data_IF_364757387069
#
_entry.id   IF_364757387069
#
_cell.length_a   1.000
_cell.length_b   1.000
_cell.length_c   1.000
_cell.angle_alpha   90.00
_cell.angle_beta   90.00
_cell.angle_gamma   90.00
#
_symmetry.space_group_name_H-M   'P 1'
#
loop_
_entity.id
_entity.type
_entity.pdbx_description
1 polymer ?
#
# COMPACT_ATOMS: atom_id res chain seq x y z
N UNK A 1 -39.71 11.09 16.39
CA UNK A 1 -40.15 10.04 15.66
C UNK A 1 -39.60 10.26 13.97
N UNK A 2 -39.14 11.39 13.56
CA UNK A 2 -37.19 10.95 13.26
C UNK A 2 -36.90 10.56 12.02
N UNK A 3 -37.57 10.57 10.90
CA UNK A 3 -36.65 11.85 10.10
C UNK A 3 -35.19 10.99 9.88
N UNK A 4 -34.60 11.71 8.55
CA UNK A 4 -33.30 11.32 7.90
C UNK A 4 -33.76 10.13 6.96
N UNK A 5 -33.03 10.32 5.81
CA UNK A 5 -32.17 11.55 4.89
C UNK A 5 -32.41 11.50 3.27
N UNK A 6 -32.91 12.13 2.67
CA UNK A 6 -32.98 11.89 1.59
C UNK A 6 -31.43 12.59 0.63
N UNK A 7 -30.78 11.80 0.77
CA UNK A 7 -29.37 12.17 -0.57
C UNK A 7 -30.03 12.35 -1.94
N UNK A 8 -30.52 13.32 -2.50
CA UNK A 8 -31.11 13.26 -3.65
C UNK A 8 -29.72 13.66 -4.38
N UNK A 9 -29.34 13.08 -5.80
CA UNK A 9 -28.32 14.17 -6.89
C UNK A 9 -28.89 14.79 -7.46
N UNK A 10 -28.39 16.13 -7.98
CA UNK A 10 -28.91 17.17 -8.62
C UNK A 10 -29.04 17.11 -9.21
N UNK A 11 -30.31 17.27 -10.24
CA UNK A 11 -30.78 16.62 -11.65
C UNK A 11 -30.21 18.35 -12.58
N UNK A 12 -29.42 17.65 -13.75
CA UNK A 12 -28.88 18.75 -14.62
C UNK A 12 -30.00 19.31 -15.65
N UNK A 13 -30.21 20.75 -16.37
CA UNK A 13 -31.28 21.24 -16.74
C UNK A 13 -31.74 20.93 -17.99
N UNK A 14 -33.00 20.07 -18.43
CA UNK A 14 -34.00 20.87 -19.55
C UNK A 14 -33.67 20.11 -20.83
N UNK A 15 -34.61 19.23 -21.28
CA UNK A 15 -34.38 18.90 -22.42
C UNK A 15 -35.82 18.93 -22.61
N UNK A 16 -36.91 20.00 -23.67
CA UNK A 16 -37.89 20.29 -24.04
C UNK A 16 -38.71 18.99 -23.64
N UNK A 17 -40.18 18.71 -23.47
CA UNK A 17 -40.81 17.60 -23.88
C UNK A 17 -41.46 17.74 -25.52
N UNK A 18 -41.33 16.94 -26.31
CA UNK A 18 -41.55 17.17 -27.54
C UNK A 18 -42.74 15.88 -27.42
N UNK A 19 -44.32 16.26 -27.38
CA UNK A 19 -45.43 15.77 -27.53
C UNK A 19 -45.39 14.59 -28.61
N UNK A 20 -45.53 13.24 -28.35
CA UNK A 20 -45.66 11.93 -29.58
C UNK A 20 -46.86 11.74 -29.49
N UNK A 21 -47.11 11.69 -30.31
CA UNK A 21 -48.25 11.43 -30.50
C UNK A 21 -48.86 9.92 -30.80
N UNK A 22 -50.31 10.28 -30.23
CA UNK A 22 -51.01 8.87 -29.92
C UNK A 22 -51.14 7.79 -31.14
N UNK A 23 -49.79 6.15 -31.17
CA UNK A 23 -50.37 5.58 -31.71
C UNK A 23 -51.24 4.29 -31.21
N UNK A 24 -51.93 3.82 -31.56
CA UNK A 24 -52.95 2.64 -31.30
C UNK A 24 -52.60 1.28 -31.46
N UNK A 25 -52.15 0.27 -31.22
CA UNK A 25 -51.87 -0.82 -31.03
C UNK A 25 -51.39 -1.71 -29.79
N UNK A 26 -51.66 -2.92 -29.47
CA UNK A 26 -51.99 -3.40 -28.40
C UNK A 26 -50.60 -4.29 -27.82
N UNK A 27 -49.61 -3.42 -27.18
CA UNK A 27 -48.68 -3.77 -26.46
C UNK A 27 -48.89 -3.84 -24.67
N UNK A 28 -48.30 -5.17 -24.63
CA UNK A 28 -48.51 -6.08 -23.18
C UNK A 28 -47.67 -4.44 -22.24
N UNK A 29 -48.20 -3.91 -21.90
CA UNK A 29 -48.02 -2.92 -20.58
C UNK A 29 -47.03 -3.90 -19.85
N UNK A 30 -45.82 -3.79 -20.11
CA UNK A 30 -44.96 -4.22 -19.05
C UNK A 30 -45.80 -3.88 -17.42
N UNK A 31 -45.95 -4.65 -16.78
CA UNK A 31 -46.91 -4.20 -16.06
C UNK A 31 -45.98 -3.52 -14.60
N UNK A 32 -44.13 -3.82 -14.84
CA UNK A 32 -43.33 -3.63 -14.44
C UNK A 32 -42.93 -2.06 -14.53
N UNK A 33 -42.13 -0.97 -13.84
CA UNK A 33 -41.53 -0.10 -15.08
C UNK A 33 -40.28 -0.96 -15.50
N UNK A 34 -40.05 0.02 -16.30
CA UNK A 34 -38.30 -0.99 -16.73
C UNK A 34 -37.29 -1.00 -15.76
N UNK A 35 -37.07 -2.16 -15.62
CA UNK A 35 -35.70 -1.85 -14.01
C UNK A 35 -34.92 -1.06 -14.56
N UNK A 36 -34.48 -0.05 -13.97
CA UNK A 36 -33.41 0.94 -14.01
C UNK A 36 -32.09 -0.53 -13.57
N UNK A 37 -31.37 -1.28 -13.66
CA UNK A 37 -30.05 -2.05 -13.32
C UNK A 37 -29.17 -0.89 -12.74
N UNK A 38 -29.04 -0.18 -12.04
CA UNK A 38 -28.46 0.67 -11.37
C UNK A 38 -27.15 0.08 -10.87
N UNK A 39 -27.38 -0.56 -10.25
CA UNK A 39 -26.46 -2.06 -9.61
C UNK A 39 -26.85 -3.57 -9.50
N UNK A 40 -25.89 -4.26 -8.97
CA UNK A 40 -26.40 -5.93 -8.71
C UNK A 40 -27.20 -5.84 -7.80
N UNK A 41 -28.32 -5.23 -7.59
CA UNK A 41 -29.24 -5.84 -6.38
C UNK A 41 -28.52 -5.05 -5.17
N UNK A 42 -27.80 -4.01 -5.07
CA UNK A 42 -27.30 -3.20 -3.86
C UNK A 42 -26.24 -4.61 -3.41
N UNK A 43 -25.92 -5.55 -3.94
CA UNK A 43 -24.96 -7.10 -3.49
C UNK A 43 -23.95 -6.64 -4.04
N UNK A 44 -22.56 -7.14 -3.62
CA UNK A 44 -20.70 -6.89 -4.06
C UNK A 44 -20.89 -7.68 -5.67
N UNK A 45 -20.28 -7.39 -6.12
CA UNK A 45 -19.90 -7.65 -7.82
C UNK A 45 -18.57 -8.45 -7.38
N UNK A 46 -17.55 -7.86 -6.77
CA UNK A 46 -16.70 -8.36 -6.41
C UNK A 46 -16.15 -9.06 -5.21
N UNK A 47 -15.58 -10.24 -5.06
CA UNK A 47 -15.97 -11.11 -3.95
C UNK A 47 -14.30 -10.44 -2.86
N UNK A 48 -14.47 -9.85 -1.71
CA UNK A 48 -13.66 -9.65 -0.93
C UNK A 48 -12.41 -10.69 -0.41
N UNK A 49 -11.44 -10.09 -0.40
CA UNK A 49 -9.78 -11.08 -0.49
C UNK A 49 -10.56 -11.69 1.04
N UNK A 50 -10.05 -13.07 1.38
CA UNK A 50 -10.54 -13.36 3.58
C UNK A 50 -9.49 -12.61 4.02
N UNK A 51 -8.20 -11.98 3.21
CA UNK A 51 -7.02 -11.34 4.26
C UNK A 51 -7.47 -10.87 5.43
N UNK A 52 -6.74 -10.96 6.95
CA UNK A 52 -7.30 -10.59 7.89
C UNK A 52 -5.64 -9.06 7.42
N UNK A 53 -5.92 -8.46 9.23
CA UNK A 53 -5.01 -7.44 9.42
C UNK A 53 -3.51 -7.66 9.33
N UNK A 54 -3.13 -9.00 9.61
CA UNK A 54 -1.40 -9.64 9.58
C UNK A 54 -1.06 -8.81 7.70
N UNK A 55 -1.94 -8.69 7.01
CA UNK A 55 -1.39 -8.34 5.50
C UNK A 55 -1.22 -7.33 5.93
N UNK A 56 -1.65 -5.95 6.08
CA UNK A 56 -1.28 -4.87 6.24
C UNK A 56 -0.31 -4.54 7.27
N UNK A 57 -0.08 -5.33 8.25
CA UNK A 57 1.48 -5.86 8.95
C UNK A 57 2.43 -6.39 8.10
N UNK A 58 2.39 -7.09 7.57
CA UNK A 58 3.51 -7.64 6.68
C UNK A 58 3.64 -6.40 5.17
N UNK A 59 2.72 -5.75 5.08
CA UNK A 59 2.91 -4.41 4.07
C UNK A 59 3.78 -3.56 4.63
N UNK A 60 3.73 -3.22 5.60
CA UNK A 60 4.26 -2.46 6.63
C UNK A 60 5.55 -2.25 6.77
N UNK A 61 6.15 -3.98 7.60
CA UNK A 61 7.57 -4.52 8.15
C UNK A 61 8.20 -4.46 6.73
N UNK A 62 7.69 -4.95 5.71
CA UNK A 62 8.27 -5.42 4.26
C UNK A 62 8.93 -4.19 4.20
N UNK A 63 8.20 -3.00 4.08
CA UNK A 63 8.37 -1.56 3.83
C UNK A 63 9.49 -0.80 4.04
N UNK A 64 9.52 -1.14 6.21
CA UNK A 64 10.52 -0.77 6.94
C UNK A 64 11.72 -1.63 6.38
N UNK A 65 11.65 -2.71 6.30
CA UNK A 65 12.71 -3.72 5.99
C UNK A 65 13.80 -2.87 5.20
N UNK A 66 12.94 -2.92 3.64
CA UNK A 66 13.60 -2.23 2.39
C UNK A 66 14.25 -0.94 2.68
N UNK A 67 13.37 -0.11 2.97
CA UNK A 67 13.86 1.57 3.11
C UNK A 67 14.96 1.26 4.42
N UNK A 68 15.20 0.74 5.44
CA UNK A 68 16.09 0.71 6.57
C UNK A 68 17.16 -0.11 5.75
N UNK A 69 17.56 -1.41 4.88
CA UNK A 69 18.52 -1.63 4.22
C UNK A 69 19.00 -0.45 3.21
N UNK A 70 18.19 0.02 2.32
CA UNK A 70 19.26 1.11 1.63
C UNK A 70 19.69 2.00 2.58
N UNK A 71 18.78 2.78 3.67
CA UNK A 71 19.83 3.40 4.91
C UNK A 71 20.88 2.93 5.78
N UNK A 72 21.25 1.63 5.62
CA UNK A 72 21.74 0.38 6.34
C UNK A 72 23.46 0.96 5.32
N UNK A 73 23.06 0.27 4.15
CA UNK A 73 24.06 0.38 3.26
C UNK A 73 24.88 2.06 2.31
N UNK A 74 23.91 2.79 3.11
CA UNK A 74 24.16 4.38 2.60
C UNK A 74 25.27 4.70 4.17
N UNK A 75 24.86 4.48 5.42
CA UNK A 75 25.11 4.46 6.57
C UNK A 75 26.49 3.85 6.06
N UNK A 76 27.08 2.66 6.12
CA UNK A 76 28.18 1.27 6.02
C UNK A 76 29.30 2.10 4.52
N UNK A 77 28.85 3.14 3.75
CA UNK A 77 29.32 3.48 2.74
C UNK A 77 29.93 4.97 3.24
N UNK A 78 29.01 5.43 3.55
CA UNK A 78 29.27 7.07 4.99
C UNK A 78 30.39 6.83 6.02
N UNK A 79 30.45 5.59 6.39
CA UNK A 79 31.29 5.97 7.75
C UNK A 79 30.71 6.23 9.00
N UNK A 80 29.26 5.72 9.14
CA UNK A 80 28.13 5.84 10.30
C UNK A 80 27.38 4.71 10.90
N UNK A 81 28.88 3.98 12.12
CA UNK A 81 28.95 2.43 12.43
C UNK A 81 27.35 2.65 13.34
N UNK A 82 27.28 3.76 13.79
CA UNK A 82 25.48 3.93 14.55
C UNK A 82 24.38 3.40 13.84
N UNK A 83 24.13 4.26 12.99
CA UNK A 83 23.43 4.44 12.07
C UNK A 83 22.84 3.29 10.92
N UNK A 84 24.01 2.75 10.62
CA UNK A 84 24.45 1.30 10.30
C UNK A 84 23.51 0.31 11.41
N UNK A 85 24.33 -0.06 11.90
CA UNK A 85 23.77 -0.80 13.04
C UNK A 85 22.22 -0.76 13.48
N UNK A 86 21.80 0.19 13.44
CA UNK A 86 20.20 0.02 13.90
C UNK A 86 19.49 0.12 12.56
N UNK A 87 19.57 0.45 11.36
CA UNK A 87 19.16 0.18 10.10
C UNK A 87 19.81 -1.40 10.34
N UNK A 88 20.39 -1.95 10.31
CA UNK A 88 20.72 -3.74 9.87
C UNK A 88 19.69 -4.14 10.99
N UNK A 89 19.42 -3.96 12.04
CA UNK A 89 18.54 -4.74 13.01
C UNK A 89 17.24 -4.11 12.54
N UNK A 90 16.47 -3.14 12.18
CA UNK A 90 15.43 -2.77 12.04
C UNK A 90 15.56 -3.71 10.39
N UNK A 91 16.30 -3.67 9.50
CA UNK A 91 16.02 -4.32 8.39
C UNK A 91 15.86 -5.69 8.76
N UNK A 92 16.50 -6.44 9.58
CA UNK A 92 15.78 -8.11 9.53
C UNK A 92 14.75 -7.68 10.39
N UNK A 93 14.83 -6.78 11.29
CA UNK A 93 13.28 -6.96 12.54
C UNK A 93 12.15 -7.18 11.63
N UNK A 94 12.00 -5.98 10.71
CA UNK A 94 11.08 -6.10 9.60
C UNK A 94 10.89 -7.30 8.38
N UNK A 95 11.87 -7.28 7.87
CA UNK A 95 11.26 -8.67 7.13
C UNK A 95 11.33 -9.93 7.80
N UNK A 96 11.77 -10.37 9.17
CA UNK A 96 11.48 -11.58 9.67
C UNK A 96 9.98 -10.99 10.14
N UNK A 97 9.52 -10.41 10.44
CA UNK A 97 7.94 -9.97 11.15
C UNK A 97 6.75 -9.79 9.57
N UNK A 98 7.83 -9.84 8.58
CA UNK A 98 6.97 -9.16 7.26
C UNK A 98 6.58 -10.53 7.09
N UNK A 99 7.79 -11.34 7.19
CA UNK A 99 7.34 -13.29 6.63
C UNK A 99 6.80 -14.07 7.60
N UNK A 100 6.59 -13.11 8.98
CA UNK A 100 5.88 -14.04 10.01
C UNK A 100 4.51 -13.75 9.71
N UNK A 101 3.79 -12.31 9.54
CA UNK A 101 2.37 -11.73 9.22
C UNK A 101 2.37 -12.98 7.89
N UNK A 102 3.40 -12.99 6.61
CA UNK A 102 2.97 -13.40 5.53
C UNK A 102 2.58 -14.92 5.11
N UNK A 103 3.20 -15.65 6.19
CA UNK A 103 3.15 -17.07 6.13
C UNK A 103 1.76 -17.64 7.23
N UNK A 104 1.71 -16.81 8.29
CA UNK A 104 0.29 -16.92 9.14
C UNK A 104 -0.80 -16.60 8.66
N UNK A 105 -0.79 -15.33 7.86
CA UNK A 105 -2.27 -15.63 7.03
C UNK A 105 -2.56 -16.45 6.20
N UNK A 106 -1.80 -17.42 5.59
CA UNK A 106 -1.76 -18.54 4.70
C UNK A 106 -2.89 -19.44 5.37
N UNK A 107 -3.08 -19.60 4.90
CA UNK A 107 -4.86 -21.13 5.03
C UNK A 107 -4.31 -21.98 5.39
N UNK A 108 -2.97 -22.53 5.14
CA UNK A 108 -1.76 -23.39 5.60
C UNK A 108 -0.80 -23.52 5.83
N UNK A 109 0.22 -22.80 7.08
CA UNK A 109 1.20 -21.61 6.71
C UNK A 109 2.53 -23.39 6.75
N UNK A 110 2.43 -24.42 6.89
CA UNK A 110 2.76 -25.54 6.79
C UNK A 110 3.37 -25.23 5.54
N UNK A 111 2.57 -25.62 4.33
CA UNK A 111 3.00 -25.43 3.08
C UNK A 111 3.92 -24.17 2.69
N UNK A 112 3.91 -22.76 2.98
CA UNK A 112 4.98 -22.16 3.13
C UNK A 112 5.74 -22.22 1.66
N UNK A 113 6.94 -23.31 2.44
CA UNK A 113 7.20 -24.05 1.21
C UNK A 113 7.50 -24.14 -0.30
N UNK A 114 6.16 -24.35 -0.53
CA UNK A 114 5.58 -24.66 -2.01
C UNK A 114 5.49 -23.33 -2.79
N UNK A 115 5.57 -21.91 -2.13
CA UNK A 115 5.24 -20.95 -2.63
C UNK A 115 7.85 -20.29 -3.40
N UNK A 116 7.84 -21.50 -2.93
CA UNK A 116 9.75 -21.65 -3.32
C UNK A 116 9.80 -22.41 -4.41
N UNK A 117 9.18 -22.96 -4.62
CA UNK A 117 9.10 -24.34 -5.75
C UNK A 117 8.94 -23.51 -7.38
N UNK A 118 8.35 -22.60 -7.69
CA UNK A 118 8.10 -21.93 -9.44
C UNK A 118 7.48 -20.20 -9.02
N UNK A 119 8.43 -20.01 -10.35
CA UNK A 119 8.94 -18.62 -10.52
C UNK A 119 7.62 -18.35 -11.76
N UNK A 120 7.02 -17.71 -11.60
CA UNK A 120 5.84 -17.14 -12.20
C UNK A 120 5.74 -15.52 -12.33
N UNK A 121 6.44 -15.06 -13.38
CA UNK A 121 6.88 -13.83 -13.59
C UNK A 121 5.33 -12.66 -13.99
N UNK A 122 4.40 -13.57 -13.95
CA UNK A 122 3.21 -13.24 -14.01
C UNK A 122 2.45 -13.06 -13.14
N UNK A 123 2.95 -13.68 -12.07
CA UNK A 123 2.31 -13.85 -10.79
C UNK A 123 2.59 -12.77 -9.56
N UNK A 124 2.55 -11.46 -9.38
CA UNK A 124 2.93 -10.34 -7.98
C UNK A 124 3.56 -11.22 -6.70
N UNK A 125 2.51 -12.37 -6.72
CA UNK A 125 2.82 -13.36 -5.56
C UNK A 125 4.06 -14.29 -5.45
N UNK A 126 4.19 -14.46 -6.98
CA UNK A 126 5.41 -15.19 -7.16
C UNK A 126 7.02 -14.60 -6.75
N UNK A 127 6.62 -13.26 -8.00
CA UNK A 127 7.60 -12.37 -7.97
C UNK A 127 8.26 -11.93 -6.07
N UNK A 128 7.06 -11.43 -5.73
CA UNK A 128 7.16 -11.13 -4.03
C UNK A 128 7.68 -12.08 -3.82
N UNK A 129 7.75 -13.23 -3.48
CA UNK A 129 8.59 -14.91 -3.25
C UNK A 129 9.63 -14.24 -3.35
N UNK A 130 10.61 -14.44 -4.38
CA UNK A 130 11.50 -14.40 -4.88
C UNK A 130 12.32 -13.25 -4.65
N UNK A 131 11.37 -12.27 -4.37
CA UNK A 131 12.01 -11.10 -3.91
C UNK A 131 12.77 -10.98 -2.40
N UNK A 132 11.43 -11.60 -1.68
CA UNK A 132 11.64 -11.55 -0.39
C UNK A 132 12.77 -13.11 -0.24
N UNK A 133 12.88 -14.01 -0.84
CA UNK A 133 14.16 -14.96 -1.26
C UNK A 133 15.90 -14.17 -1.45
N UNK A 134 15.75 -13.36 -2.45
CA UNK A 134 17.04 -13.00 -2.66
C UNK A 134 17.03 -11.95 -1.94
N UNK A 135 16.26 -11.36 -0.96
CA UNK A 135 16.45 -10.35 0.20
C UNK A 135 16.84 -10.26 0.74
N UNK A 136 15.96 -11.49 1.92
CA UNK A 136 16.23 -11.62 3.46
C UNK A 136 17.18 -12.32 3.73
N UNK A 137 18.01 -13.53 3.19
CA UNK A 137 19.95 -13.78 3.64
C UNK A 137 20.80 -12.58 3.45
N UNK A 138 21.02 -11.78 2.50
CA UNK A 138 21.55 -11.22 2.37
C UNK A 138 21.28 -9.73 3.80
N UNK A 139 20.42 -9.50 3.85
CA UNK A 139 19.79 -8.51 5.07
C UNK A 139 20.33 -9.10 6.47
N UNK A 140 20.00 -10.86 6.38
CA UNK A 140 20.54 -11.07 7.89
C UNK A 140 22.13 -11.53 7.72
N UNK A 141 22.60 -12.03 6.63
CA UNK A 141 24.32 -11.82 6.57
C UNK A 141 24.88 -10.14 6.88
N UNK A 142 24.26 -9.28 6.03
CA UNK A 142 24.42 -7.85 6.66
C UNK A 142 24.96 -7.80 8.40
N UNK A 143 23.86 -7.79 8.59
CA UNK A 143 23.81 -7.84 10.34
C UNK A 143 25.10 -8.78 10.95
N UNK A 144 25.75 -9.76 10.28
CA UNK A 144 26.68 -10.74 11.01
C UNK A 144 27.80 -10.45 11.47
N UNK A 145 28.45 -8.99 11.13
CA UNK A 145 29.02 -7.92 11.58
C UNK A 145 29.18 -7.24 12.98
N UNK A 146 27.86 -6.74 12.71
CA UNK A 146 27.07 -6.38 14.04
C UNK A 146 27.18 -7.37 15.03
N UNK A 147 26.72 -8.53 15.34
CA UNK A 147 26.53 -10.02 16.01
C UNK A 147 27.69 -10.43 16.57
N UNK A 148 29.01 -10.54 15.67
CA UNK A 148 29.97 -11.14 15.88
C UNK A 148 30.89 -10.71 17.36
N UNK A 149 30.93 -9.53 17.12
CA UNK A 149 31.50 -8.63 18.48
C UNK A 149 30.63 -9.29 19.69
N UNK A 150 29.75 -9.60 20.00
CA UNK A 150 28.73 -9.72 20.86
C UNK A 150 28.46 -11.28 21.15
N UNK A 151 28.95 -11.93 20.82
CA UNK A 151 29.25 -13.39 20.84
C UNK A 151 30.45 -14.06 21.79
N UNK A 152 29.79 -14.65 22.75
CA UNK A 152 30.84 -15.73 23.44
C UNK A 152 31.92 -16.11 23.08
N UNK A 153 32.83 -16.19 23.99
CA UNK A 153 34.77 -16.54 23.15
C UNK A 153 34.29 -17.93 22.62
N UNK A 154 33.46 -19.29 23.37
CA UNK A 154 33.69 -20.07 23.02
C UNK A 154 32.84 -20.64 21.70
N UNK A 155 31.85 -19.90 21.42
CA UNK A 155 31.26 -19.82 20.13
C UNK A 155 32.05 -19.03 18.89
N UNK A 156 32.18 -17.62 19.07
CA UNK A 156 33.26 -17.23 18.51
C UNK A 156 34.29 -18.03 17.93
N UNK A 157 35.07 -19.40 18.28
CA UNK A 157 36.20 -19.61 18.31
C UNK A 157 35.62 -20.70 17.21
N UNK A 158 34.29 -21.28 17.67
CA UNK A 158 33.59 -22.14 16.44
C UNK A 158 32.97 -21.85 14.90
N UNK A 159 32.79 -20.23 14.77
CA UNK A 159 31.85 -20.30 14.01
C UNK A 159 33.04 -19.26 12.84
N UNK A 160 32.75 -19.22 11.34
CA UNK A 160 34.20 -18.27 10.74
C UNK A 160 33.69 -16.76 10.42
N UNK A 161 34.17 -16.32 11.86
CA UNK A 161 33.70 -15.01 12.17
C UNK A 161 34.16 -13.52 11.19
N UNK A 162 35.49 -13.96 10.52
CA UNK A 162 36.06 -13.93 9.80
C UNK A 162 35.74 -13.72 8.52
N UNK A 163 35.08 -14.90 7.68
CA UNK A 163 34.28 -14.87 6.30
C UNK A 163 33.12 -14.33 7.21
N UNK A 164 32.38 -14.04 7.99
CA UNK A 164 31.00 -13.12 8.46
C UNK A 164 31.23 -11.82 7.68
N UNK A 165 32.18 -11.35 9.13
CA UNK A 165 32.35 -9.81 8.75
C UNK A 165 32.78 -9.39 7.20
N UNK A 166 33.58 -10.25 6.82
CA UNK A 166 34.05 -9.74 5.31
C UNK A 166 32.83 -10.01 4.55
N UNK A 167 31.86 -11.08 4.54
CA UNK A 167 30.71 -10.90 4.28
C UNK A 167 29.56 -9.83 4.25
N UNK A 168 29.57 -9.43 5.11
CA UNK A 168 28.37 -8.29 5.89
C UNK A 168 28.11 -7.38 4.75
N UNK A 169 29.42 -6.47 4.47
CA UNK A 169 29.09 -5.31 3.77
C UNK A 169 28.65 -6.02 2.52
N UNK A 170 29.19 -6.69 1.43
CA UNK A 170 28.90 -7.36 0.28
C UNK A 170 27.57 -7.42 0.49
N UNK A 171 26.85 -8.03 1.62
CA UNK A 171 25.65 -8.74 1.34
C UNK A 171 24.99 -7.48 1.88
N UNK A 172 24.97 -6.33 2.76
CA UNK A 172 24.19 -5.05 2.53
C UNK A 172 24.16 -4.63 1.28
N UNK A 173 25.28 -4.39 0.81
CA UNK A 173 24.77 -3.88 -0.68
C UNK A 173 24.04 -4.65 -1.57
N UNK A 174 23.62 -5.77 -1.67
CA UNK A 174 23.08 -7.00 -2.16
C UNK A 174 21.68 -7.02 -1.99
N UNK A 175 21.08 -6.58 -0.63
CA UNK A 175 19.89 -6.60 0.21
C UNK A 175 19.51 -4.83 0.31
N UNK A 176 20.53 -4.17 0.31
CA UNK A 176 20.13 -2.72 -0.81
C UNK A 176 19.50 -2.32 -2.28
N UNK A 177 20.44 -3.55 -2.90
CA UNK A 177 20.09 -3.60 -4.60
C UNK A 177 18.33 -3.67 -4.31
N UNK A 178 18.29 -4.78 -3.69
CA UNK A 178 17.01 -5.95 -3.81
C UNK A 178 16.35 -4.62 -3.22
N UNK A 179 16.27 -4.14 -2.39
CA UNK A 179 15.39 -3.03 -1.03
C UNK A 179 14.18 -2.02 -1.83
N UNK A 180 14.55 -1.70 -2.73
CA UNK A 180 13.58 -0.81 -3.87
C UNK A 180 12.29 -2.02 -4.09
N UNK A 181 12.54 -2.76 -4.82
CA UNK A 181 11.45 -3.79 -5.14
C UNK A 181 10.70 -4.84 -3.90
N UNK A 182 11.52 -4.52 -2.97
CA UNK A 182 10.80 -5.00 -1.20
C UNK A 182 9.49 -4.06 -0.76
N UNK A 183 9.86 -3.14 -1.01
CA UNK A 183 9.17 -1.68 -0.56
C UNK A 183 7.74 -1.17 -1.66
N UNK A 184 7.98 -1.94 -2.71
CA UNK A 184 7.31 -1.36 -4.21
C UNK A 184 5.86 -2.73 -4.44
N UNK A 185 6.60 -3.92 -4.52
CA UNK A 185 6.06 -4.75 -5.33
C UNK A 185 4.71 -5.09 -4.54
N UNK A 186 4.72 -4.69 -2.99
CA UNK A 186 3.42 -5.44 -2.20
C UNK A 186 2.35 -4.11 -2.57
N UNK A 187 3.01 -3.22 -3.61
CA UNK A 187 1.63 -2.53 -3.92
C UNK A 187 1.45 -3.21 -5.30
N UNK A 188 2.10 -3.60 -5.87
CA UNK A 188 1.69 -3.98 -7.46
C UNK A 188 0.77 -5.27 -7.20
N UNK A 189 0.97 -6.00 -6.00
CA UNK A 189 0.70 -7.06 -5.71
C UNK A 189 -1.05 -6.84 -5.27
N UNK A 190 -1.38 -5.47 -4.67
CA UNK A 190 -2.50 -5.39 -4.16
C UNK A 190 -3.15 -4.42 -5.47
N UNK A 191 -2.61 -3.55 -6.31
CA UNK A 191 -2.85 -3.04 -7.80
C UNK A 191 -3.37 -3.77 -8.75
N UNK A 192 -2.87 -5.32 -9.20
CA UNK A 192 -3.03 -6.12 -9.62
C UNK A 192 -4.56 -7.47 -8.77
N UNK A 193 -5.14 -6.89 -8.55
CA UNK A 193 -6.86 -7.07 -7.99
C UNK A 193 -7.70 -6.39 -8.83
N UNK A 194 -9.30 -7.35 -8.40
CA UNK A 194 -10.27 -6.79 -9.56
C UNK A 194 -10.87 -5.62 -7.87
N UNK A 195 -9.74 -5.18 -6.49
CA UNK A 195 -11.10 -4.37 -6.00
C UNK A 195 -10.66 -3.32 -6.51
N UNK A 196 -11.65 -2.29 -6.52
CA UNK A 196 -11.71 -1.32 -7.05
C UNK A 196 -11.19 -0.21 -6.59
N UNK A 197 -10.73 0.13 -5.64
CA UNK A 197 -9.57 0.93 -4.57
C UNK A 197 -8.26 0.98 -5.03
N UNK A 198 -8.01 -0.46 -5.23
CA UNK A 198 -6.55 -1.14 -5.10
C UNK A 198 -6.27 -1.01 -6.81
N UNK A 199 -7.22 -1.33 -7.20
CA UNK A 199 -7.11 -1.36 -9.29
C UNK A 199 -6.79 0.33 -9.70
N UNK A 200 -7.87 0.64 -8.84
CA UNK A 200 -7.86 2.14 -9.53
C UNK A 200 -6.39 2.93 -9.24
N UNK A 201 -5.87 2.90 -7.90
CA UNK A 201 -4.44 3.31 -7.36
C UNK A 201 -3.21 2.88 -8.38
N UNK A 202 -3.25 2.20 -9.65
CA UNK A 202 -2.41 0.72 -10.24
C UNK A 202 -1.16 1.94 -10.25
N UNK A 203 -0.79 3.12 -10.72
CA UNK A 203 -0.13 4.15 -10.81
C UNK A 203 0.51 4.29 -9.77
N UNK A 204 -0.08 5.04 -8.92
CA UNK A 204 0.73 6.25 -7.76
C UNK A 204 0.78 4.98 -6.45
N UNK A 205 0.11 4.08 -6.48
CA UNK A 205 0.33 3.48 -4.96
C UNK A 205 2.03 2.66 -4.58
N UNK A 206 1.90 2.66 -5.47
CA UNK A 206 4.10 2.12 -5.39
C UNK A 206 4.06 2.80 -5.25
N UNK A 207 4.36 4.19 -5.37
CA UNK A 207 5.46 5.46 -4.95
C UNK A 207 4.91 5.96 -3.73
N UNK A 208 3.49 6.08 -3.21
CA UNK A 208 2.73 5.78 -1.57
C UNK A 208 3.43 4.86 -0.68
N UNK A 209 3.77 3.47 -1.24
CA UNK A 209 4.75 2.77 -0.17
C UNK A 209 5.25 3.11 -0.33
N UNK A 210 6.64 3.39 -0.95
CA UNK A 210 7.71 3.50 -1.16
C UNK A 210 7.96 4.62 -0.46
N UNK A 211 7.74 5.85 -0.74
CA UNK A 211 7.53 6.92 0.05
C UNK A 211 7.44 6.72 1.62
N UNK A 212 6.32 6.57 2.18
CA UNK A 212 6.36 5.86 3.50
C UNK A 212 6.87 5.15 4.10
N UNK A 213 7.37 3.91 2.85
CA UNK A 213 8.36 2.99 3.80
C UNK A 213 10.11 4.00 4.20
N UNK A 214 10.16 4.84 3.22
CA UNK A 214 11.38 5.62 3.07
C UNK A 214 11.08 6.65 4.78
N UNK A 215 9.99 7.10 4.45
CA UNK A 215 9.70 7.98 6.08
C UNK A 215 9.95 7.38 7.07
N UNK A 216 9.07 5.49 7.21
CA UNK A 216 9.15 5.05 8.65
C UNK A 216 11.12 4.89 8.68
N UNK A 217 11.52 4.18 7.54
CA UNK A 217 12.74 3.69 8.15
C UNK A 217 13.89 5.03 8.45
N UNK A 218 13.66 6.01 7.55
CA UNK A 218 14.02 7.18 8.38
C UNK A 218 13.95 7.49 9.68
N UNK A 219 12.65 7.40 10.25
CA UNK A 219 11.92 8.06 11.48
C UNK A 219 12.70 6.92 12.60
N UNK A 220 13.18 5.36 11.95
CA UNK A 220 13.21 4.77 13.05
C UNK A 220 14.99 4.97 13.07
N UNK A 221 15.84 5.36 12.09
CA UNK A 221 16.95 5.77 12.40
C UNK A 221 17.28 6.97 13.17
N UNK A 222 16.36 8.00 13.20
CA UNK A 222 15.86 9.18 13.82
C UNK A 222 15.79 8.73 15.57
N UNK A 223 15.02 7.44 15.85
CA UNK A 223 14.58 7.21 16.83
C UNK A 223 15.80 6.30 17.64
N UNK A 224 16.84 5.60 16.91
CA UNK A 224 17.23 4.54 16.98
C UNK A 224 19.17 4.82 16.93
N UNK A 225 19.26 6.11 16.56
CA UNK A 225 20.60 6.51 16.58
C UNK A 225 21.15 7.79 17.37
N UNK A 226 22.31 7.72 17.49
CA UNK A 226 22.53 9.76 18.18
C UNK A 226 22.45 10.44 16.96
N UNK A 227 22.76 11.80 17.99
CA UNK A 227 21.55 13.05 16.90
C UNK A 227 23.18 13.46 15.59
N UNK A 228 24.13 12.90 16.00
CA UNK A 228 25.39 13.07 14.90
C UNK A 228 25.23 12.39 13.51
N UNK A 229 25.02 11.51 13.83
CA UNK A 229 24.80 10.48 12.46
C UNK A 229 23.09 10.64 11.93
N UNK A 230 22.64 11.11 12.69
CA UNK A 230 20.91 11.55 11.92
C UNK A 230 20.84 11.87 10.62
N UNK A 231 21.86 12.30 10.28
CA UNK A 231 21.73 13.41 9.05
C UNK A 231 20.65 12.60 7.33
N UNK A 232 21.43 11.50 7.23
CA UNK A 232 21.01 10.58 5.99
C UNK A 232 19.60 10.33 7.12
N UNK A 233 19.08 9.84 7.83
CA UNK A 233 18.19 9.07 8.25
C UNK A 233 16.74 10.39 8.13
N UNK A 234 17.16 11.21 8.44
CA UNK A 234 16.64 12.49 8.29
C UNK A 234 15.90 12.84 7.27
N UNK A 235 17.36 12.65 6.14
CA UNK A 235 16.71 13.33 4.72
C UNK A 235 15.81 11.97 3.94
N UNK A 236 16.34 11.45 4.10
CA UNK A 236 15.35 10.13 3.96
C UNK A 236 13.78 9.86 4.47
N UNK A 237 13.74 10.42 5.41
CA UNK A 237 12.62 10.56 6.36
C UNK A 237 11.82 11.27 5.75
N UNK A 238 12.39 12.64 5.27
CA UNK A 238 11.00 14.15 5.01
C UNK A 238 11.05 13.95 3.76
N UNK A 239 11.85 13.66 2.47
CA UNK A 239 11.97 13.09 1.67
C UNK A 239 10.58 12.10 1.37
N UNK A 240 11.33 10.83 2.41
CA UNK A 240 10.17 9.68 2.06
C UNK A 240 8.50 10.52 1.96
N UNK A 241 8.09 11.69 3.18
CA UNK A 241 7.29 11.74 3.52
C UNK A 241 6.49 12.69 2.57
N UNK A 242 7.38 13.70 1.75
CA UNK A 242 7.15 14.21 0.85
C UNK A 242 6.69 13.99 -0.24
N UNK A 243 7.04 12.56 -0.87
CA UNK A 243 6.73 11.32 -1.92
C UNK A 243 5.90 11.09 -1.80
N UNK A 244 5.20 10.24 -0.07
CA UNK A 244 4.20 9.56 0.08
C UNK A 244 2.97 10.79 0.18
N UNK A 245 3.31 11.86 0.77
CA UNK A 245 1.99 12.99 0.74
C UNK A 245 1.90 13.41 -0.85
N UNK A 246 2.47 13.82 -1.69
CA UNK A 246 2.15 13.87 -2.51
C UNK A 246 1.58 13.20 -3.91
N UNK A 247 2.48 12.00 -3.73
CA UNK A 247 2.03 10.98 -4.56
C UNK A 247 0.58 10.55 -3.79
N UNK A 248 -0.18 10.52 -2.51
CA UNK A 248 -1.34 10.23 -2.27
C UNK A 248 -2.31 11.50 -2.75
N UNK A 249 -1.96 12.39 -2.79
CA UNK A 249 -2.65 13.40 -3.48
C UNK A 249 -3.10 13.08 -4.84
N UNK A 250 -2.08 13.04 -5.68
CA UNK A 250 -2.13 12.43 -6.78
C UNK A 250 -3.04 11.32 -7.12
N UNK A 251 -2.73 10.68 -6.69
CA UNK A 251 -4.01 9.15 -6.03
C UNK A 251 -4.81 9.11 -5.98
N UNK A 252 -5.37 10.08 -5.03
CA UNK A 252 -7.14 10.52 -4.52
C UNK A 252 -7.59 11.23 -5.80
N UNK A 253 -7.01 11.82 -6.32
CA UNK A 253 -7.17 12.97 -7.33
C UNK A 253 -7.61 11.93 -8.78
N UNK A 254 -6.70 10.86 -9.20
CA UNK A 254 -6.87 10.11 -10.31
C UNK A 254 -7.90 8.46 -10.23
N UNK A 255 -8.17 8.53 -9.07
CA UNK A 255 -8.89 7.40 -8.44
C UNK A 255 -10.79 7.80 -9.12
N UNK A 256 -10.84 9.03 -8.80
CA UNK A 256 -12.50 9.43 -9.27
C UNK A 256 -13.05 9.07 -7.74
N UNK A 257 -13.93 8.39 -8.06
CA UNK A 257 -14.97 8.19 -7.03
C UNK A 257 -14.70 6.41 -5.93
N UNK A 258 -13.53 6.16 -6.95
CA UNK A 258 -12.64 4.61 -5.79
C UNK A 258 -12.27 5.12 -4.79
N UNK A 259 -11.56 6.52 -4.93
CA UNK A 259 -11.64 7.65 -3.92
C UNK A 259 -12.32 7.47 -2.29
N UNK A 260 -13.40 7.73 -2.59
CA UNK A 260 -14.04 8.10 -1.44
C UNK A 260 -14.21 6.95 -0.36
N UNK A 261 -13.63 5.50 -0.56
CA UNK A 261 -13.28 4.46 0.84
C UNK A 261 -12.03 5.31 1.52
N UNK A 262 -11.04 5.80 0.96
CA UNK A 262 -10.04 6.32 2.16
C UNK A 262 -10.79 7.63 2.71
N UNK A 263 -11.59 8.14 2.54
CA UNK A 263 -12.41 9.00 3.29
C UNK A 263 -13.32 8.99 4.42
N UNK A 264 -14.02 7.81 3.86
CA UNK A 264 -14.86 7.16 5.12
C UNK A 264 -14.38 6.12 6.04
N UNK A 265 -15.72 5.46 7.55
CA UNK A 265 -14.85 4.54 7.73
C UNK A 265 -13.78 4.54 8.34
N UNK A 266 -13.49 3.52 8.77
CA UNK A 266 -12.10 2.59 9.32
C UNK A 266 -11.12 2.86 8.24
N UNK A 267 -11.10 2.99 7.16
CA UNK A 267 -9.93 3.34 6.21
C UNK A 267 -9.78 4.94 6.43
N UNK A 268 -10.57 5.83 6.20
CA UNK A 268 -10.85 7.24 6.35
C UNK A 268 -10.02 7.89 7.56
N UNK A 269 -9.97 7.41 8.83
CA UNK A 269 -9.63 6.62 9.82
C UNK A 269 -8.30 7.24 10.00
N UNK A 270 -8.08 6.25 9.64
CA UNK A 270 -6.49 5.80 9.60
C UNK A 270 -5.77 6.14 8.10
N UNK A 271 -6.54 7.30 7.57
CA UNK A 271 -5.89 7.79 6.47
C UNK A 271 -5.49 8.93 6.92
N UNK A 272 -6.59 9.51 7.69
CA UNK A 272 -6.22 11.16 8.15
C UNK A 272 -5.26 11.10 9.29
N UNK A 273 -5.00 9.97 10.14
CA UNK A 273 -4.42 9.67 11.28
C UNK A 273 -2.92 9.45 10.23
N UNK A 274 -2.82 8.92 9.07
CA UNK A 274 -1.53 8.89 8.14
C UNK A 274 -0.78 9.63 7.99
N UNK A 275 -1.68 11.51 7.28
CA UNK A 275 -1.51 12.36 6.66
C UNK A 275 -0.93 12.83 7.97
N UNK A 276 -1.52 13.44 9.46
CA UNK A 276 -1.02 14.19 10.12
C UNK A 276 0.46 13.67 10.83
N UNK A 277 0.32 11.92 11.14
CA UNK A 277 1.87 11.78 11.96
C UNK A 277 2.60 11.76 10.75
N UNK A 278 2.63 11.37 9.73
CA UNK A 278 3.48 11.72 8.40
C UNK A 278 4.30 12.67 8.43
N UNK A 279 2.85 13.84 8.51
CA UNK A 279 3.52 15.45 8.25
C UNK A 279 4.06 16.01 9.37
N UNK A 280 3.29 15.48 10.56
CA UNK A 280 4.08 16.55 11.77
C UNK A 280 4.99 15.94 12.16
N UNK A 281 5.45 14.38 11.62
CA UNK A 281 7.06 13.87 11.88
C UNK A 281 7.51 14.35 11.02
N UNK A 282 7.49 14.86 9.82
CA UNK A 282 8.49 15.40 8.80
C UNK A 282 8.91 16.55 9.86
N UNK A 283 8.10 17.93 9.56
CA UNK A 283 8.45 19.01 10.79
C UNK A 283 8.87 18.98 11.60
N UNK A 284 8.52 17.65 12.76
CA UNK A 284 9.53 17.75 14.05
C UNK A 284 10.80 16.93 13.76
N UNK A 285 10.75 16.63 12.36
CA UNK A 285 12.30 16.26 12.12
C UNK A 285 12.72 16.76 11.61
N UNK A 286 12.63 17.99 10.70
CA UNK A 286 13.17 19.92 10.58
C UNK A 286 13.71 20.15 11.66
N UNK A 287 12.53 20.26 12.65
CA UNK A 287 13.05 20.81 13.66
C UNK A 287 13.72 20.49 14.74
N UNK A 288 13.60 19.38 15.32
CA UNK A 288 14.45 18.72 15.95
C UNK A 288 15.93 18.02 16.12
N UNK A 289 16.45 18.70 15.45
CA UNK A 289 18.00 18.84 14.70
C UNK A 289 18.77 18.51 15.95
N UNK A 290 18.57 18.84 16.89
CA UNK A 290 19.22 19.43 18.25
C UNK A 290 18.42 18.80 19.16
N UNK A 291 17.56 18.03 19.27
CA UNK A 291 16.78 17.75 20.52
C UNK A 291 16.71 15.91 20.34
N UNK A 292 16.93 15.46 21.06
CA UNK A 292 17.18 13.68 21.14
C UNK A 292 15.58 13.32 20.99
N UNK A 293 14.62 14.10 21.91
CA UNK A 293 13.36 13.80 22.57
C UNK A 293 12.44 14.25 21.27
N UNK A 294 12.44 15.22 20.57
CA UNK A 294 11.71 15.62 19.14
C UNK A 294 12.33 14.86 17.98
N UNK A 295 13.54 14.58 18.30
CA UNK A 295 13.69 13.47 16.80
C UNK A 295 13.13 12.30 16.64
N UNK A 296 13.12 11.51 18.07
CA UNK A 296 12.78 10.45 18.58
C UNK A 296 11.30 10.04 18.12
N UNK A 297 10.32 11.08 18.84
CA UNK A 297 8.78 11.20 18.73
C UNK A 297 8.74 11.84 17.70
N UNK A 298 9.25 12.19 16.35
CA UNK A 298 8.97 12.19 15.15
C UNK A 298 9.22 11.18 14.44
N UNK A 299 10.14 10.46 14.33
CA UNK A 299 10.92 9.43 14.13
C UNK A 299 9.90 8.26 14.46
N UNK A 300 9.11 8.14 15.42
CA UNK A 300 8.14 7.43 15.96
C UNK A 300 6.87 7.25 15.47
N UNK A 301 6.50 8.78 15.12
CA UNK A 301 5.33 9.51 14.21
C UNK A 301 5.11 8.72 13.11
N UNK A 302 6.52 9.11 12.31
CA UNK A 302 6.70 8.75 10.59
C UNK A 302 5.88 7.32 10.39
N UNK A 303 6.94 6.43 11.36
CA UNK A 303 6.82 5.13 11.45
C UNK A 303 5.47 4.48 11.76
N UNK A 304 4.68 5.31 12.55
CA UNK A 304 3.08 5.15 13.04
C UNK A 304 2.33 5.73 11.89
N UNK A 305 2.83 6.81 11.25
CA UNK A 305 2.48 7.02 10.01
C UNK A 305 1.82 6.30 8.81
N UNK A 306 3.38 5.64 8.64
CA UNK A 306 3.64 4.66 7.43
C UNK A 306 2.94 2.92 7.76
N UNK A 307 2.69 2.93 9.01
CA UNK A 307 1.57 1.43 9.45
C UNK A 307 0.39 2.25 9.45
N UNK A 308 0.09 3.28 10.01
CA UNK A 308 -1.29 3.79 9.14
C UNK A 308 -2.02 3.63 7.62
N UNK A 309 -0.57 4.26 6.81
CA UNK A 309 -1.21 4.20 5.45
C UNK A 309 -1.20 3.16 4.79
N UNK A 310 -0.71 1.66 5.16
CA UNK A 310 -0.96 0.79 4.92
C UNK A 310 -2.74 -0.03 5.32
N UNK A 311 -2.92 0.29 6.35
CA UNK A 311 -4.01 0.12 7.01
C UNK A 311 -4.92 1.07 6.41
N UNK A 312 -4.68 1.59 6.11
CA UNK A 312 -6.03 3.04 5.78
C UNK A 312 -6.19 2.32 3.92
N UNK A 313 -5.01 1.70 3.43
CA UNK A 313 -4.96 1.20 1.56
C UNK A 313 -5.86 -0.19 2.04
N UNK A 314 -5.58 -1.10 2.86
CA UNK A 314 -5.98 -2.62 3.21
C UNK A 314 -7.72 -1.86 3.44
N UNK A 315 -8.07 -1.04 4.33
CA UNK A 315 -9.65 -0.79 5.03
C UNK A 315 -10.53 -0.72 3.16
N UNK A 316 -9.77 0.70 2.63
CA UNK A 316 -10.27 1.40 1.26
C UNK A 316 -10.87 0.24 0.55
N UNK A 317 -9.61 -0.78 0.23
CA UNK A 317 -9.94 -2.06 -0.79
C UNK A 317 -11.28 -2.90 -0.42
N UNK A 318 -11.24 -3.48 0.82
CA UNK A 318 -11.96 -4.07 1.51
C UNK A 318 -13.43 -3.80 1.56
N UNK A 319 -13.79 -1.91 1.55
CA UNK A 319 -14.71 -1.34 1.79
C UNK A 319 -15.16 -1.16 0.28
N UNK A 320 -14.17 -0.84 -0.70
CA UNK A 320 -14.45 -0.63 -1.82
C UNK A 320 -15.28 -2.57 -3.12
N UNK A 321 -14.84 -3.42 -2.35
CA UNK A 321 -15.42 -4.49 -2.88
C UNK A 321 -16.98 -4.89 -2.73
N UNK A 322 -17.10 -3.98 -1.22
CA UNK A 322 -18.85 -4.65 -0.39
C UNK A 322 -19.93 -3.73 -1.35
N UNK A 323 -19.53 -2.38 -1.37
CA UNK A 323 -20.36 -1.60 -2.04
C UNK A 323 -20.23 -1.44 -3.71
N UNK A 324 -21.31 -1.89 -4.48
CA UNK A 324 -21.55 -2.79 -6.19
C UNK A 324 -21.05 -1.21 -6.42
N UNK A 325 -21.53 0.57 -5.77
CA UNK A 325 -21.19 1.35 -6.83
C UNK A 325 -19.76 1.92 -7.48
N UNK A 326 -18.84 1.07 -6.38
CA UNK A 326 -17.05 1.31 -6.86
C UNK A 326 -16.98 0.32 -7.85
N UNK A 327 -17.78 -0.52 -8.48
CA UNK A 327 -17.94 -1.04 -9.89
C UNK A 327 -18.20 -0.49 -10.77
N UNK A 328 -19.57 -0.36 -10.56
CA UNK A 328 -20.39 -0.09 -11.74
C UNK A 328 -20.34 1.42 -12.20
N UNK A 329 -20.19 2.24 -10.87
CA UNK A 329 -20.13 3.84 -12.04
C UNK A 329 -19.16 4.49 -13.18
N UNK A 330 -18.00 3.65 -12.09
CA UNK A 330 -16.33 3.78 -13.42
C UNK A 330 -16.46 3.01 -14.79
N UNK A 331 -17.30 2.00 -14.06
CA UNK A 331 -17.43 1.24 -15.54
C UNK A 331 -18.28 1.75 -16.63
N UNK A 332 -19.34 2.57 -16.16
CA UNK A 332 -20.51 3.19 -17.05
C UNK A 332 -19.86 4.43 -17.43
N UNK A 333 -18.93 5.45 -16.70
CA UNK A 333 -18.64 6.54 -16.94
C UNK A 333 -17.44 5.99 -17.96
N UNK A 334 -16.80 5.16 -18.53
CA UNK A 334 -16.00 4.73 -19.10
C UNK A 334 -16.50 4.16 -20.44
N UNK A 335 -17.63 3.16 -20.53
CA UNK A 335 -18.26 3.07 -21.70
C UNK A 335 -18.97 4.31 -22.16
N UNK A 336 -19.64 5.01 -21.45
CA UNK A 336 -20.21 6.66 -21.95
C UNK A 336 -19.36 7.59 -22.56
N UNK A 337 -18.28 7.43 -21.91
CA UNK A 337 -17.04 8.06 -22.55
C UNK A 337 -16.44 7.86 -24.06
N UNK A 338 -17.01 6.89 -23.87
CA UNK A 338 -16.65 5.56 -25.20
C UNK A 338 -17.74 5.62 -26.52
N UNK A 339 -18.45 6.28 -26.42
CA UNK A 339 -19.82 6.60 -26.93
C UNK A 339 -21.02 5.48 -26.69
N UNK A 340 -20.44 4.42 -25.74
CA UNK A 340 -21.18 3.10 -25.57
C UNK A 340 -22.59 3.53 -25.51
N UNK A 341 -23.02 4.48 -24.35
CA UNK A 341 -24.15 4.47 -23.87
C UNK A 341 -24.86 5.00 -25.03
N UNK A 342 -25.11 5.56 -26.02
CA UNK A 342 -25.60 6.13 -27.32
C UNK A 342 -26.20 5.27 -27.70
N UNK A 343 -25.05 4.05 -28.17
CA UNK A 343 -25.18 2.81 -29.39
C UNK A 343 -25.49 1.60 -28.67
N UNK A 344 -25.81 1.56 -27.24
CA UNK A 344 -26.68 1.05 -26.41
C UNK A 344 -28.08 1.02 -26.38
N UNK A 345 -28.39 2.71 -26.15
CA UNK A 345 -29.85 2.96 -26.68
C UNK A 345 -30.64 2.79 -27.72
N UNK A 346 -29.50 3.14 -28.76
CA UNK A 346 -29.84 2.86 -30.26
C UNK A 346 -30.29 1.49 -30.51
N UNK A 347 -29.36 0.56 -30.51
CA UNK A 347 -30.02 -1.09 -30.22
C UNK A 347 -31.18 -1.47 -29.54
N UNK A 348 -31.10 -0.96 -28.07
CA UNK A 348 -32.22 -1.16 -26.97
C UNK A 348 -33.74 -0.85 -28.25
N UNK A 349 -33.18 0.49 -28.62
CA UNK A 349 -34.78 1.14 -29.78
C UNK A 349 -34.83 0.39 -30.98
N UNK A 350 -33.90 -0.49 -31.60
CA UNK A 350 -34.23 -1.20 -33.10
C UNK A 350 -35.09 -2.49 -32.47
N UNK A 351 -34.64 -3.30 -31.88
CA UNK A 351 -35.24 -4.15 -30.67
C UNK A 351 -36.22 -4.21 -30.29
N UNK A 352 -36.72 -2.96 -30.03
CA UNK A 352 -38.42 -2.10 -29.68
C UNK A 352 -39.24 -2.00 -30.98
N UNK A 353 -38.42 -1.95 -31.82
CA UNK A 353 -39.11 -1.51 -33.17
C UNK A 353 -39.70 -2.57 -34.02
N UNK A 354 -38.80 -3.91 -33.89
CA UNK A 354 -38.78 -5.21 -34.84
C UNK A 354 -39.97 -5.99 -33.55
#
# INVERSE_FOLDING_TARGET
MGDDDKAGLPAGPGQRARTRRKGRGGREQLVVPPAEFRSYYGKPIVKAPPWKYDIAAYLFLGGLAGGSSLLAAGADLAGLPNQRRSARIVALGGITGSLYYLVHDLGRPERFHHMLRVLKPTSPMSVGTWILSAYGPFAGLALGEEIVPLLPAKLARRLPTELISRASRPAGLVAALVAPAVASYTAVLLNDTSLPSWSAARRELPFVFVGSAAAASGGAGLLLTPLEETGPARRLAVGGAALELTADQIMQRSMGITAEPLHEGRAGKYHRAAQVLTGAGAVGAVLGRRSRLLSAVSGLAMAAGSACTRWAVFHAGMASAEDPKYVVVPQRERRDARGGGEAYAEQVGDDRAR
#
